data_IF_805184177197
#
_entry.id   IF_805184177197
#
_cell.length_a   1.000
_cell.length_b   1.000
_cell.length_c   1.000
_cell.angle_alpha   90.00
_cell.angle_beta   90.00
_cell.angle_gamma   90.00
#
_symmetry.space_group_name_H-M   'P 1'
#
loop_
_entity.id
_entity.type
_entity.pdbx_description
1 polymer ?
#
# COMPACT_ATOMS: atom_id res chain seq x y z
N UNK A 1 16.62 -18.87 1.47
CA UNK A 1 15.36 -18.11 1.25
C UNK A 1 14.72 -17.81 2.72
N UNK A 2 14.71 -16.73 3.38
CA UNK A 2 14.12 -16.41 4.98
C UNK A 2 12.69 -16.11 4.48
N UNK A 3 11.78 -17.23 4.84
CA UNK A 3 10.55 -17.07 5.11
C UNK A 3 9.81 -16.96 6.42
N UNK A 4 8.37 -15.87 6.30
CA UNK A 4 8.17 -15.09 7.73
C UNK A 4 6.95 -15.70 7.32
N UNK A 5 6.33 -16.07 8.60
CA UNK A 5 4.83 -16.38 8.72
C UNK A 5 3.92 -15.28 9.03
N UNK A 6 3.19 -14.76 8.48
CA UNK A 6 1.96 -13.63 8.52
C UNK A 6 0.63 -14.33 9.02
N UNK A 7 0.11 -13.80 9.86
CA UNK A 7 -1.47 -13.55 9.68
C UNK A 7 -2.33 -12.72 10.09
N UNK A 8 -3.22 -12.43 8.60
CA UNK A 8 -3.90 -11.07 8.17
C UNK A 8 -5.59 -11.32 8.70
N UNK A 9 -5.98 -10.22 8.75
CA UNK A 9 -7.56 -10.42 9.55
C UNK A 9 -7.82 -9.15 7.62
N UNK A 10 -8.94 -9.86 7.38
CA UNK A 10 -9.33 -9.56 6.14
C UNK A 10 -11.16 -9.38 6.15
N UNK A 11 -11.46 -8.86 5.73
CA UNK A 11 -13.12 -8.99 5.32
C UNK A 11 -13.56 -10.11 4.69
N UNK A 12 -14.60 -10.54 5.20
CA UNK A 12 -15.18 -11.76 4.10
C UNK A 12 -15.50 -11.57 2.79
N UNK A 13 -16.02 -10.59 2.58
CA UNK A 13 -16.05 -10.19 0.89
C UNK A 13 -14.58 -10.01 0.33
N UNK A 14 -13.54 -9.59 0.92
CA UNK A 14 -12.23 -9.89 0.26
C UNK A 14 -11.80 -11.28 -0.20
N UNK A 15 -12.24 -12.09 1.28
CA UNK A 15 -11.85 -13.27 1.31
C UNK A 15 -12.52 -14.53 -0.18
N UNK A 16 -13.52 -13.84 0.07
CA UNK A 16 -14.53 -14.61 -1.14
C UNK A 16 -14.16 -14.27 -2.36
N UNK A 17 -13.67 -12.68 -2.86
CA UNK A 17 -13.05 -12.54 -3.97
C UNK A 17 -11.87 -13.17 -4.31
N UNK A 18 -11.06 -13.57 -3.15
CA UNK A 18 -9.60 -14.36 -3.34
C UNK A 18 -9.95 -15.78 -3.63
N UNK A 19 -10.70 -15.98 -2.61
CA UNK A 19 -10.95 -17.42 -3.11
C UNK A 19 -11.45 -17.63 -4.64
N UNK A 20 -12.68 -16.92 -4.92
CA UNK A 20 -12.92 -17.56 -6.74
C UNK A 20 -11.68 -16.97 -7.30
N UNK A 21 -11.11 -16.22 -7.26
CA UNK A 21 -9.86 -15.71 -8.03
C UNK A 21 -8.92 -17.37 -7.85
N UNK A 22 -8.30 -17.58 -6.83
CA UNK A 22 -7.51 -18.48 -6.48
C UNK A 22 -8.00 -19.99 -7.25
N UNK A 23 -9.24 -20.20 -7.46
CA UNK A 23 -10.12 -21.62 -7.77
C UNK A 23 -9.80 -21.37 -9.18
N UNK A 24 -10.31 -19.90 -9.93
CA UNK A 24 -9.68 -19.83 -11.58
C UNK A 24 -8.57 -20.06 -12.17
N UNK A 25 -7.27 -19.53 -10.84
CA UNK A 25 -6.10 -19.60 -11.31
C UNK A 25 -5.59 -21.01 -11.00
N UNK A 26 -6.11 -21.76 -10.33
CA UNK A 26 -5.73 -22.93 -9.95
C UNK A 26 -4.05 -22.72 -8.68
N UNK A 27 -4.24 -21.35 -7.72
CA UNK A 27 -3.34 -21.12 -7.27
C UNK A 27 -4.09 -20.70 -5.49
N UNK A 28 -3.04 -20.81 -4.75
CA UNK A 28 -2.98 -20.83 -3.77
C UNK A 28 -3.72 -19.27 -2.91
N UNK A 29 -4.51 -18.86 -2.22
CA UNK A 29 -5.40 -17.78 -1.86
C UNK A 29 -4.21 -16.98 -1.02
N UNK A 30 -3.09 -17.63 -0.71
CA UNK A 30 -1.77 -16.83 0.44
C UNK A 30 -0.81 -16.38 -1.07
N UNK A 31 -0.65 -17.13 -1.91
CA UNK A 31 0.15 -16.89 -3.23
C UNK A 31 -0.53 -15.86 -4.07
N UNK A 32 -2.12 -16.02 -4.18
CA UNK A 32 -2.70 -14.54 -4.51
C UNK A 32 -2.39 -12.87 -3.86
N UNK A 33 -2.36 -13.34 -2.29
CA UNK A 33 -2.31 -12.31 -1.21
C UNK A 33 -1.23 -11.38 -1.53
N UNK A 34 0.13 -12.73 -1.57
CA UNK A 34 1.24 -11.87 -1.75
C UNK A 34 1.59 -11.84 -2.83
N UNK A 35 0.99 -12.11 -3.95
CA UNK A 35 1.24 -11.69 -5.43
C UNK A 35 0.90 -10.11 -5.65
N UNK A 36 -0.49 -9.84 -4.84
CA UNK A 36 -1.31 -8.44 -5.00
C UNK A 36 -0.51 -7.31 -3.79
N UNK A 37 -0.12 -7.99 -2.95
CA UNK A 37 0.71 -7.07 -2.17
C UNK A 37 2.05 -6.92 -2.40
N UNK A 38 2.80 -7.49 -2.83
CA UNK A 38 4.03 -7.47 -3.84
C UNK A 38 4.09 -6.62 -5.41
N UNK A 39 2.66 -6.52 -5.85
CA UNK A 39 2.67 -5.55 -7.12
C UNK A 39 1.96 -3.99 -6.38
N UNK A 40 1.23 -3.75 -4.92
CA UNK A 40 0.98 -2.45 -5.26
C UNK A 40 2.19 -2.01 -4.19
N UNK A 41 3.19 -2.92 -3.00
CA UNK A 41 3.85 -2.29 -2.46
C UNK A 41 4.86 -1.31 -3.08
N UNK A 42 5.61 -1.34 -4.03
CA UNK A 42 6.58 -0.27 -4.60
C UNK A 42 5.73 1.44 -5.02
N UNK A 43 4.75 1.42 -5.58
CA UNK A 43 3.80 1.72 -5.67
C UNK A 43 3.17 2.91 -3.97
N UNK A 44 3.04 2.14 -2.92
CA UNK A 44 3.02 2.99 -1.73
C UNK A 44 4.11 3.45 -1.06
N UNK A 45 5.42 2.93 -1.41
CA UNK A 45 6.59 3.29 -1.05
C UNK A 45 7.12 4.75 -1.51
N UNK A 46 6.58 4.69 -3.19
CA UNK A 46 6.68 6.15 -3.81
C UNK A 46 6.00 6.79 -3.47
N UNK A 47 4.39 6.66 -3.30
CA UNK A 47 3.58 7.79 -2.82
C UNK A 47 3.31 8.07 -1.35
N UNK A 48 4.03 7.58 -0.05
CA UNK A 48 4.69 8.11 0.89
C UNK A 48 6.13 8.88 0.79
N UNK A 49 7.18 8.51 0.30
CA UNK A 49 8.30 9.28 0.11
C UNK A 49 7.95 10.61 -0.88
N UNK A 50 7.28 10.52 -1.95
CA UNK A 50 6.91 11.77 -2.14
C UNK A 50 6.31 12.36 -1.32
N UNK A 51 5.19 12.33 -0.88
CA UNK A 51 4.37 13.13 0.10
C UNK A 51 5.39 13.80 1.11
N UNK A 52 6.21 12.90 1.71
CA UNK A 52 7.16 13.44 2.99
C UNK A 52 8.28 14.11 2.29
N UNK A 53 8.35 14.43 1.00
CA UNK A 53 9.48 15.73 0.41
C UNK A 53 8.70 16.36 0.45
N UNK A 54 7.10 16.65 -0.48
CA UNK A 54 6.28 17.35 -0.06
C UNK A 54 5.84 18.26 0.81
N UNK A 55 5.78 17.64 1.99
CA UNK A 55 5.62 18.05 3.49
C UNK A 55 7.22 18.98 3.95
N UNK A 56 8.27 17.97 3.95
CA UNK A 56 9.35 18.80 4.02
C UNK A 56 9.92 20.04 3.12
N UNK A 57 9.17 20.20 1.99
CA UNK A 57 9.37 22.00 1.39
C UNK A 57 8.42 22.48 1.67
N UNK A 58 7.15 22.39 2.55
CA UNK A 58 6.59 23.36 3.29
C UNK A 58 7.10 23.70 4.39
N UNK A 59 8.24 24.80 3.97
CA UNK A 59 8.93 25.40 5.49
C UNK A 59 7.45 25.89 6.08
N UNK A 60 7.98 26.68 7.65
CA UNK A 60 6.81 27.19 7.86
C UNK A 60 7.07 28.59 7.85
N UNK A 61 7.88 29.19 7.26
CA UNK A 61 8.64 30.57 6.34
C UNK A 61 7.86 30.52 5.23
N UNK A 62 7.09 30.07 4.68
CA UNK A 62 6.41 29.81 3.57
C UNK A 62 4.35 30.30 3.79
N UNK A 63 4.43 30.02 4.58
CA UNK A 63 2.92 30.53 4.90
C UNK A 63 2.35 31.85 5.36
N UNK A 64 3.98 32.77 5.61
CA UNK A 64 3.54 33.81 6.27
C UNK A 64 3.98 35.32 4.84
N UNK A 65 4.12 34.93 4.19
CA UNK A 65 5.10 35.79 3.03
C UNK A 65 3.68 36.57 2.42
N UNK A 66 2.52 36.58 2.52
CA UNK A 66 1.25 37.04 1.39
C UNK A 66 0.50 37.65 2.65
N UNK A 67 1.05 37.84 3.52
CA UNK A 67 -0.12 38.59 4.13
C UNK A 67 0.50 39.76 4.56
N UNK A 68 0.81 40.57 4.07
CA UNK A 68 1.59 41.75 4.45
C UNK A 68 1.22 42.81 3.16
N UNK A 69 0.09 43.68 3.15
CA UNK A 69 -0.38 44.95 2.33
C UNK A 69 1.24 46.02 3.22
#
# INVERSE_FOLDING_TARGET
MNSHKVTLEISETLFEQLSLLADLKEESIEYLAIEIIAAKLPGLIQRESQLKQLLEAIKPDSIHSEIGL
#
